data_IF_774738953247
#
_entry.id   IF_774738953247
#
_cell.length_a   1.000
_cell.length_b   1.000
_cell.length_c   1.000
_cell.angle_alpha   90.00
_cell.angle_beta   90.00
_cell.angle_gamma   90.00
#
_symmetry.space_group_name_H-M   'P 1'
#
loop_
_entity.id
_entity.type
_entity.pdbx_description
1 polymer ?
#
# COMPACT_ATOMS: atom_id res chain seq x y z
N UNK A 1 -30.98 29.92 36.67
CA UNK A 1 -31.37 28.12 36.56
C UNK A 1 -32.77 28.47 35.37
N UNK A 2 -32.87 28.27 34.49
CA UNK A 2 -33.66 28.45 33.76
C UNK A 2 -34.45 27.01 33.41
N UNK A 3 -35.73 27.02 34.18
CA UNK A 3 -36.78 26.28 34.44
C UNK A 3 -36.97 25.76 32.82
N UNK A 4 -36.68 24.32 32.58
CA UNK A 4 -36.86 23.49 31.61
C UNK A 4 -38.64 23.01 31.40
N UNK A 5 -39.22 24.39 30.17
CA UNK A 5 -40.61 23.81 29.89
C UNK A 5 -40.81 22.92 29.16
N UNK A 6 -41.58 22.06 30.17
CA UNK A 6 -42.03 20.65 29.40
C UNK A 6 -43.16 20.95 28.36
N UNK A 7 -42.42 20.48 27.34
CA UNK A 7 -43.71 20.83 25.95
C UNK A 7 -44.60 19.16 25.71
N UNK A 8 -45.46 19.45 25.69
CA UNK A 8 -46.15 18.66 24.97
C UNK A 8 -45.95 17.74 23.86
N UNK A 9 -45.85 16.19 23.71
CA UNK A 9 -45.22 15.39 22.71
C UNK A 9 -45.69 15.57 21.22
N UNK A 10 -46.60 15.88 21.18
CA UNK A 10 -47.78 16.33 19.70
C UNK A 10 -47.08 18.10 19.47
N UNK A 11 -46.36 18.52 20.44
CA UNK A 11 -46.06 20.27 20.21
C UNK A 11 -45.07 20.38 18.60
N UNK A 12 -45.89 21.39 17.76
CA UNK A 12 -45.51 21.29 16.32
C UNK A 12 -44.09 22.60 16.32
N UNK A 13 -43.91 22.55 15.42
CA UNK A 13 -42.27 23.01 14.89
C UNK A 13 -42.23 24.46 15.68
N UNK A 14 -43.04 25.32 15.72
CA UNK A 14 -43.14 26.68 16.12
C UNK A 14 -43.06 27.08 17.48
N UNK A 15 -43.76 26.39 18.03
CA UNK A 15 -43.43 25.87 19.47
C UNK A 15 -42.22 25.38 20.21
N UNK A 16 -41.78 24.32 19.49
CA UNK A 16 -40.45 23.92 19.66
C UNK A 16 -39.68 24.91 19.64
N UNK A 17 -39.35 25.93 18.82
CA UNK A 17 -38.28 27.25 18.28
C UNK A 17 -38.58 28.39 18.56
N UNK A 18 -39.32 28.23 19.37
CA UNK A 18 -40.16 29.61 19.68
C UNK A 18 -39.35 29.71 21.21
N UNK A 19 -39.02 31.41 21.58
CA UNK A 19 -38.71 31.43 22.47
C UNK A 19 -39.15 31.36 23.87
N UNK A 20 -38.39 31.24 24.76
CA UNK A 20 -39.44 31.02 26.07
C UNK A 20 -40.56 31.64 26.61
N UNK A 21 -40.51 32.77 26.63
CA UNK A 21 -41.65 33.53 27.16
C UNK A 21 -42.55 33.20 26.05
N UNK A 22 -42.28 32.98 24.39
CA UNK A 22 -43.27 32.84 24.14
C UNK A 22 -43.99 31.13 23.90
N UNK A 23 -43.44 30.16 24.59
CA UNK A 23 -43.60 29.10 24.73
C UNK A 23 -44.60 29.45 25.97
N UNK A 24 -44.44 30.14 27.11
CA UNK A 24 -44.75 30.14 28.05
C UNK A 24 -46.68 30.88 28.19
N UNK A 25 -46.31 31.31 27.02
CA UNK A 25 -47.53 32.32 26.74
C UNK A 25 -48.72 31.45 25.58
N UNK A 26 -48.12 30.78 24.72
CA UNK A 26 -48.50 29.56 24.26
C UNK A 26 -49.83 28.80 25.18
N UNK A 27 -48.74 27.94 25.69
CA UNK A 27 -48.85 26.64 26.89
C UNK A 27 -50.29 27.42 27.94
N UNK A 28 -50.09 28.70 28.19
CA UNK A 28 -51.29 29.03 29.46
C UNK A 28 -52.55 29.39 28.22
N UNK A 29 -52.39 29.96 27.02
CA UNK A 29 -53.79 29.71 25.99
C UNK A 29 -54.38 28.23 25.84
N UNK A 30 -53.62 27.27 25.97
CA UNK A 30 -53.83 25.60 25.80
C UNK A 30 -54.42 25.46 26.68
N UNK A 31 -54.09 25.73 28.16
CA UNK A 31 -54.55 25.22 28.99
C UNK A 31 -56.20 25.30 29.72
N UNK A 32 -56.43 26.64 29.34
CA UNK A 32 -58.22 26.69 29.09
C UNK A 32 -58.72 26.50 27.84
N UNK A 33 -58.54 25.76 26.55
CA UNK A 33 -58.79 25.51 25.32
C UNK A 33 -59.96 24.44 25.58
N UNK A 34 -60.71 24.84 24.46
CA UNK A 34 -62.22 24.56 24.75
C UNK A 34 -62.55 22.81 24.67
N UNK A 35 -63.54 22.37 25.47
CA UNK A 35 -63.73 20.49 25.11
C UNK A 35 -64.01 19.70 24.35
N UNK A 36 -64.31 19.35 23.67
CA UNK A 36 -65.14 18.93 22.24
C UNK A 36 -66.49 18.79 22.84
N UNK A 37 -66.78 18.48 23.83
CA UNK A 37 -68.19 19.04 24.41
C UNK A 37 -69.27 19.87 24.71
N UNK A 38 -69.66 19.84 23.28
CA UNK A 38 -71.04 20.88 22.91
C UNK A 38 -70.35 21.52 21.76
N UNK A 39 -69.60 21.00 20.61
CA UNK A 39 -69.21 21.70 19.28
C UNK A 39 -70.57 22.30 18.90
N UNK A 40 -71.20 21.74 18.33
CA UNK A 40 -72.33 22.52 17.59
C UNK A 40 -72.71 23.74 18.24
N UNK A 41 -72.80 24.12 19.69
CA UNK A 41 -73.66 25.36 20.39
C UNK A 41 -72.78 26.09 19.58
N UNK A 42 -73.60 27.62 19.66
CA UNK A 42 -72.34 29.02 19.28
C UNK A 42 -71.82 28.83 20.80
N UNK A 43 -72.25 29.25 21.74
CA UNK A 43 -71.17 29.73 22.74
C UNK A 43 -69.45 29.04 22.55
N UNK A 44 -69.75 27.60 22.35
CA UNK A 44 -68.40 27.02 21.94
C UNK A 44 -67.78 27.66 20.60
N UNK A 45 -68.44 28.30 19.79
CA UNK A 45 -67.70 28.58 18.28
C UNK A 45 -67.23 30.01 18.94
N UNK A 46 -67.70 30.67 19.82
CA UNK A 46 -67.15 32.13 20.63
C UNK A 46 -66.07 31.84 20.97
N UNK A 47 -66.51 30.79 22.28
CA UNK A 47 -65.00 30.31 23.05
C UNK A 47 -63.74 30.15 22.05
N UNK A 48 -63.74 28.87 20.75
CA UNK A 48 -62.79 28.74 20.01
C UNK A 48 -62.08 29.97 19.46
N UNK A 49 -63.16 30.76 19.05
CA UNK A 49 -62.67 32.16 18.01
C UNK A 49 -61.82 33.07 19.32
N UNK A 50 -62.16 33.34 20.82
CA UNK A 50 -61.69 34.15 21.28
C UNK A 50 -60.22 33.39 21.54
N UNK A 51 -60.26 31.88 21.92
CA UNK A 51 -58.95 31.11 22.32
C UNK A 51 -57.72 31.12 20.50
N UNK A 52 -58.52 31.52 19.81
CA UNK A 52 -57.75 31.33 18.42
C UNK A 52 -57.01 32.89 18.45
N UNK A 53 -57.89 33.93 18.69
CA UNK A 53 -57.57 35.12 18.41
C UNK A 53 -56.24 35.41 19.97
N UNK A 54 -56.22 34.74 20.87
CA UNK A 54 -55.02 34.74 21.81
C UNK A 54 -53.42 33.91 21.33
N UNK A 55 -53.65 32.95 20.24
CA UNK A 55 -52.65 32.33 19.61
C UNK A 55 -51.99 33.18 18.66
N UNK A 56 -53.06 33.47 17.68
CA UNK A 56 -52.74 34.96 16.88
C UNK A 56 -51.83 35.66 17.51
N UNK A 57 -52.53 36.26 18.63
CA UNK A 57 -51.91 37.32 19.20
C UNK A 57 -50.32 36.82 20.22
N UNK A 58 -50.46 35.76 20.54
CA UNK A 58 -48.95 35.11 20.94
C UNK A 58 -47.88 34.44 20.09
N UNK A 59 -48.48 34.92 18.47
CA UNK A 59 -47.29 34.45 17.28
C UNK A 59 -47.80 36.00 16.62
N UNK A 60 -47.92 36.66 17.17
CA UNK A 60 -47.89 37.96 16.16
C UNK A 60 -48.44 38.38 14.93
N UNK A 61 -49.59 37.47 14.54
CA UNK A 61 -50.11 37.44 13.18
C UNK A 61 -51.44 38.44 13.01
N UNK A 62 -52.23 38.27 12.15
CA UNK A 62 -53.26 38.64 12.14
C UNK A 62 -54.19 37.80 11.56
N UNK A 63 -55.59 37.54 12.00
CA UNK A 63 -56.80 36.65 11.46
C UNK A 63 -57.47 37.59 10.57
N UNK A 64 -57.73 36.97 8.88
CA UNK A 64 -58.31 37.27 8.25
C UNK A 64 -59.41 37.27 8.23
N UNK A 65 -59.86 35.95 8.59
CA UNK A 65 -61.39 35.84 8.69
C UNK A 65 -62.00 35.08 9.91
N UNK A 66 -62.13 35.90 10.43
CA UNK A 66 -62.74 35.95 12.19
C UNK A 66 -64.63 35.55 11.66
N UNK A 67 -65.12 35.95 10.77
CA UNK A 67 -66.57 35.69 10.85
C UNK A 67 -66.82 34.37 9.87
N UNK A 68 -66.38 34.32 9.02
CA UNK A 68 -66.10 32.89 8.37
C UNK A 68 -66.22 31.51 9.49
N UNK A 69 -66.97 30.54 9.68
CA UNK A 69 -66.83 29.79 10.78
C UNK A 69 -65.34 28.80 11.02
N UNK A 70 -65.16 28.22 12.30
CA UNK A 70 -64.16 28.16 12.92
C UNK A 70 -63.51 26.82 11.86
N UNK A 71 -63.77 26.35 10.73
CA UNK A 71 -63.40 24.95 10.09
C UNK A 71 -62.37 25.41 9.31
N UNK A 72 -62.00 26.78 8.47
CA UNK A 72 -60.87 26.88 8.14
C UNK A 72 -60.08 27.99 7.96
N UNK A 73 -59.25 28.45 8.85
CA UNK A 73 -58.91 29.85 9.30
C UNK A 73 -57.35 30.23 8.53
N UNK A 74 -57.70 31.57 7.86
CA UNK A 74 -56.41 32.09 6.69
C UNK A 74 -56.15 33.64 8.04
N UNK A 75 -54.86 33.36 8.37
CA UNK A 75 -53.93 33.54 8.88
C UNK A 75 -52.97 34.56 8.48
N UNK A 76 -52.47 35.42 8.63
CA UNK A 76 -51.08 36.08 8.09
C UNK A 76 -49.70 36.28 9.33
N UNK A 77 -49.04 35.95 9.08
CA UNK A 77 -47.76 36.23 10.37
C UNK A 77 -47.32 37.54 10.16
N UNK A 78 -46.11 38.11 10.90
CA UNK A 78 -45.73 39.62 10.89
C UNK A 78 -44.59 39.83 9.88
N UNK A 79 -44.31 38.21 8.97
CA UNK A 79 -43.43 38.78 7.73
C UNK A 79 -44.23 38.41 6.41
N UNK A 80 -45.82 38.73 6.73
CA UNK A 80 -46.63 38.83 5.59
C UNK A 80 -47.06 37.53 4.42
N UNK A 81 -46.13 36.40 5.32
CA UNK A 81 -47.04 35.03 4.82
C UNK A 81 -48.45 34.32 5.07
N UNK A 82 -48.81 33.88 4.25
CA UNK A 82 -50.42 33.64 4.44
C UNK A 82 -50.48 32.02 4.72
N UNK A 83 -50.89 32.06 6.00
CA UNK A 83 -51.45 30.65 6.66
C UNK A 83 -52.81 30.18 6.72
N UNK A 84 -52.66 29.21 5.65
CA UNK A 84 -54.33 28.33 5.55
C UNK A 84 -53.59 27.54 6.66
N UNK A 85 -54.62 27.24 7.90
CA UNK A 85 -54.92 26.25 8.78
C UNK A 85 -55.99 25.82 9.36
N UNK A 86 -56.28 25.14 10.20
CA UNK A 86 -57.78 24.61 11.13
C UNK A 86 -56.92 24.79 12.57
N UNK A 87 -58.12 24.77 13.23
CA UNK A 87 -57.78 24.75 15.00
C UNK A 87 -56.57 23.88 15.51
N UNK A 88 -57.21 23.00 15.16
CA UNK A 88 -56.58 21.53 15.85
C UNK A 88 -55.31 21.58 15.27
N UNK A 89 -54.61 22.25 14.45
CA UNK A 89 -52.98 22.62 14.28
C UNK A 89 -52.57 23.18 14.61
N UNK A 90 -53.17 24.38 14.72
CA UNK A 90 -52.80 25.64 15.69
C UNK A 90 -52.80 25.58 17.28
N UNK A 91 -53.72 24.63 17.49
CA UNK A 91 -53.52 24.07 19.38
C UNK A 91 -52.50 23.32 19.42
N UNK A 92 -51.75 22.44 18.51
CA UNK A 92 -50.33 22.02 18.78
C UNK A 92 -49.24 22.97 18.44
N UNK A 93 -49.68 24.20 18.20
CA UNK A 93 -48.32 25.02 18.09
C UNK A 93 -47.38 24.88 16.90
N UNK A 94 -48.34 24.49 16.08
CA UNK A 94 -48.08 24.36 14.50
C UNK A 94 -48.12 26.69 14.13
N UNK A 95 -47.38 26.78 13.47
CA UNK A 95 -47.79 28.42 13.09
C UNK A 95 -47.19 28.19 11.52
N UNK A 96 -46.46 29.44 11.12
CA UNK A 96 -46.09 29.84 9.75
C UNK A 96 -44.72 29.12 9.43
N UNK A 97 -45.22 27.94 8.24
CA UNK A 97 -44.10 27.26 7.99
C UNK A 97 -43.29 28.14 6.65
N UNK A 98 -43.75 29.49 6.27
CA UNK A 98 -42.77 30.08 4.93
C UNK A 98 -41.62 30.58 6.15
N UNK A 99 -41.65 31.26 7.38
CA UNK A 99 -40.84 32.09 8.76
C UNK A 99 -39.92 30.90 9.15
N UNK A 100 -40.48 29.23 9.22
CA UNK A 100 -39.96 28.52 9.64
C UNK A 100 -38.88 27.93 8.18
N UNK A 101 -39.64 27.30 7.16
CA UNK A 101 -38.33 27.72 5.89
C UNK A 101 -37.48 28.47 5.59
N UNK A 102 -37.73 29.80 5.87
CA UNK A 102 -36.90 30.64 5.92
C UNK A 102 -35.52 31.03 7.04
N UNK A 103 -36.13 30.35 7.94
CA UNK A 103 -35.05 30.58 9.07
C UNK A 103 -33.96 29.51 9.00
N UNK A 104 -34.71 28.38 7.99
CA UNK A 104 -33.76 27.05 7.48
C UNK A 104 -32.68 27.41 6.44
N UNK A 105 -32.81 28.23 5.93
CA UNK A 105 -32.02 28.71 4.52
C UNK A 105 -30.85 28.99 5.38
N UNK A 106 -29.66 28.69 4.70
CA UNK A 106 -28.37 28.95 4.99
C UNK A 106 -28.09 30.61 3.77
N UNK A 107 -27.82 31.91 4.83
CA UNK A 107 -27.15 33.29 4.47
C UNK A 107 -25.98 33.09 4.39
N UNK A 108 -25.04 34.39 3.64
CA UNK A 108 -23.92 34.52 3.71
C UNK A 108 -23.73 34.41 5.32
N UNK A 109 -24.04 35.00 6.21
CA UNK A 109 -24.01 35.33 7.57
C UNK A 109 -23.90 34.10 8.16
N UNK A 110 -24.89 32.99 7.52
CA UNK A 110 -24.46 31.45 8.49
C UNK A 110 -23.33 31.07 8.03
N UNK A 111 -23.08 31.16 6.77
CA UNK A 111 -21.73 31.08 5.82
C UNK A 111 -20.39 31.74 7.09
N UNK A 112 -20.60 33.24 7.78
CA UNK A 112 -19.29 33.83 7.89
C UNK A 112 -19.46 33.01 9.55
N UNK A 113 -20.16 33.04 10.11
CA UNK A 113 -20.75 32.45 11.60
C UNK A 113 -19.43 31.38 11.78
N UNK A 114 -20.29 30.12 10.74
CA UNK A 114 -19.37 28.93 10.26
C UNK A 114 -17.79 29.09 10.07
N UNK A 115 -17.49 29.75 9.75
CA UNK A 115 -16.05 30.13 9.56
C UNK A 115 -15.72 30.64 10.99
N UNK A 116 -16.31 31.20 11.81
CA UNK A 116 -15.24 32.01 12.57
C UNK A 116 -15.50 30.79 13.61
N UNK A 117 -16.57 30.27 13.83
CA UNK A 117 -16.75 28.97 15.05
C UNK A 117 -15.18 28.11 14.55
N UNK A 118 -14.86 27.88 13.20
CA UNK A 118 -13.45 27.47 13.30
C UNK A 118 -12.08 28.27 13.13
N UNK A 119 -12.00 29.54 14.02
CA UNK A 119 -10.98 30.56 13.88
C UNK A 119 -10.88 30.20 12.21
N UNK A 120 -11.78 31.04 11.49
CA UNK A 120 -10.91 31.17 10.08
C UNK A 120 -12.33 32.33 9.72
N UNK A 121 -12.46 32.74 8.38
CA UNK A 121 -13.33 33.92 7.74
C UNK A 121 -14.00 32.91 6.35
N UNK A 122 -14.93 33.69 5.88
CA UNK A 122 -15.51 33.43 4.68
C UNK A 122 -14.94 34.79 4.11
N UNK A 123 -14.59 34.59 2.77
CA UNK A 123 -14.05 35.94 2.15
C UNK A 123 -15.26 35.77 1.24
N UNK A 124 -15.71 35.01 0.58
CA UNK A 124 -16.98 35.62 0.05
C UNK A 124 -18.05 36.84 0.25
N UNK A 125 -18.34 37.03 -0.62
CA UNK A 125 -19.39 38.61 -0.41
C UNK A 125 -20.63 38.69 -1.06
N UNK A 126 -20.91 37.00 -1.42
CA UNK A 126 -22.38 36.55 -1.62
C UNK A 126 -22.63 35.10 -1.71
N UNK A 127 -23.73 34.54 -1.37
CA UNK A 127 -24.13 33.27 -0.87
C UNK A 127 -25.46 32.92 -2.02
N UNK A 128 -25.78 32.30 -2.88
CA UNK A 128 -26.37 31.92 -4.04
C UNK A 128 -26.83 30.55 -3.66
N UNK A 129 -26.55 29.16 -3.62
CA UNK A 129 -26.82 28.44 -2.39
C UNK A 129 -26.03 27.05 -1.90
N UNK A 130 -26.27 26.23 -1.61
CA UNK A 130 -25.01 25.56 -1.50
C UNK A 130 -24.32 24.56 -2.45
N UNK A 131 -24.46 24.47 -3.27
CA UNK A 131 -23.79 23.68 -4.50
C UNK A 131 -22.59 25.15 -4.92
N UNK A 132 -22.80 26.30 -4.66
CA UNK A 132 -21.95 27.47 -5.02
C UNK A 132 -20.40 27.27 -3.94
N UNK A 133 -19.54 27.47 -4.76
CA UNK A 133 -18.13 27.36 -4.18
C UNK A 133 -18.30 28.66 -3.20
N UNK A 134 -17.56 28.87 -2.07
CA UNK A 134 -17.12 29.87 -1.19
C UNK A 134 -15.68 30.14 -1.26
N UNK A 135 -14.89 31.08 -0.39
CA UNK A 135 -13.57 31.37 -0.66
C UNK A 135 -13.28 31.70 0.91
N UNK A 136 -12.80 30.52 1.66
CA UNK A 136 -12.73 30.12 3.08
C UNK A 136 -11.02 30.46 3.05
N UNK A 137 -10.93 30.97 4.53
CA UNK A 137 -9.49 31.06 4.94
C UNK A 137 -9.42 30.44 6.73
N UNK A 138 -8.45 29.79 6.67
CA UNK A 138 -8.11 29.26 8.10
C UNK A 138 -7.56 30.04 9.45
N UNK A 139 -7.06 29.78 10.05
CA UNK A 139 -6.40 30.31 11.20
C UNK A 139 -4.99 30.46 10.67
N UNK A 140 -4.86 29.62 10.39
CA UNK A 140 -3.30 29.60 9.14
C UNK A 140 -2.82 30.35 8.45
N UNK A 141 -3.94 31.25 7.82
CA UNK A 141 -4.05 31.86 6.73
C UNK A 141 -4.30 31.29 5.24
N UNK A 142 -3.87 30.06 5.07
CA UNK A 142 -4.97 29.07 3.68
C UNK A 142 -6.30 29.78 3.12
N UNK A 143 -5.94 29.66 1.80
CA UNK A 143 -7.20 30.25 1.70
C UNK A 143 -7.47 29.22 0.25
N UNK A 144 -8.74 28.77 0.11
CA UNK A 144 -9.24 27.87 -0.70
C UNK A 144 -10.98 28.19 -1.01
N UNK A 145 -11.52 27.33 -2.20
CA UNK A 145 -12.36 27.45 -2.54
C UNK A 145 -13.35 25.65 -2.45
N UNK A 146 -14.50 26.36 -1.36
CA UNK A 146 -15.44 25.05 -1.25
C UNK A 146 -16.64 25.35 -1.16
N UNK A 147 -17.36 24.63 -1.44
CA UNK A 147 -18.91 24.37 -0.70
C UNK A 147 -19.27 24.37 0.49
N UNK A 148 -20.46 25.28 1.14
CA UNK A 148 -20.99 24.96 2.60
C UNK A 148 -21.17 23.53 3.01
N UNK A 149 -21.56 22.68 2.31
CA UNK A 149 -22.26 21.29 2.54
C UNK A 149 -20.65 20.53 2.84
N UNK A 150 -19.57 21.12 2.08
CA UNK A 150 -18.36 20.23 2.31
C UNK A 150 -17.67 20.74 3.90
N UNK A 151 -17.78 22.24 3.81
CA UNK A 151 -17.52 22.67 5.36
C UNK A 151 -18.11 22.50 6.44
N UNK A 152 -19.47 21.85 6.00
CA UNK A 152 -20.61 21.59 7.02
C UNK A 152 -20.40 20.26 7.43
N UNK A 153 -20.15 19.00 6.68
CA UNK A 153 -19.77 17.95 6.94
C UNK A 153 -17.86 17.33 7.43
N UNK A 154 -17.36 18.68 7.66
CA UNK A 154 -16.11 18.82 8.85
C UNK A 154 -14.94 18.26 8.06
N UNK A 155 -14.91 19.00 6.50
CA UNK A 155 -14.05 19.44 5.61
C UNK A 155 -13.93 20.68 5.96
N UNK A 156 -13.00 21.22 6.94
CA UNK A 156 -12.55 22.52 6.76
C UNK A 156 -11.09 23.00 6.09
N UNK A 157 -9.96 23.07 6.16
CA UNK A 157 -9.20 23.15 5.83
C UNK A 157 -8.09 21.92 5.10
N UNK A 158 -8.34 21.44 3.87
CA UNK A 158 -6.82 20.66 3.20
C UNK A 158 -6.05 20.79 3.63
N UNK A 159 -5.63 21.94 3.43
CA UNK A 159 -4.08 22.34 3.07
C UNK A 159 -3.07 21.89 4.94
N UNK A 160 -4.00 22.34 5.89
CA UNK A 160 -3.38 21.98 7.44
C UNK A 160 -4.03 20.49 8.04
N UNK A 161 -4.87 20.07 7.09
CA UNK A 161 -4.97 18.57 7.42
C UNK A 161 -3.69 17.89 6.95
N UNK A 162 -3.35 17.76 6.05
CA UNK A 162 -2.51 17.30 4.87
C UNK A 162 -0.62 17.75 6.07
N UNK A 163 -0.67 19.08 6.21
CA UNK A 163 0.24 19.43 7.40
C UNK A 163 0.54 18.43 7.99
N UNK A 164 -0.57 18.34 9.34
CA UNK A 164 -0.47 17.51 10.25
C UNK A 164 -0.63 16.15 10.08
N UNK A 165 -1.30 15.56 9.08
CA UNK A 165 -0.98 14.16 8.39
C UNK A 165 0.58 13.55 8.04
N UNK A 166 1.27 14.73 7.57
CA UNK A 166 2.88 14.54 7.01
C UNK A 166 3.91 14.39 8.35
N UNK A 167 3.06 15.51 8.82
CA UNK A 167 4.06 15.24 10.47
C UNK A 167 4.09 14.30 11.19
N UNK A 168 2.49 13.66 11.11
CA UNK A 168 2.58 12.44 12.00
C UNK A 168 3.24 11.13 11.30
N UNK A 169 3.35 11.34 9.86
CA UNK A 169 4.23 10.49 9.57
C UNK A 169 5.74 10.35 9.49
N UNK A 170 6.06 11.61 9.75
CA UNK A 170 7.66 11.59 9.24
C UNK A 170 7.77 11.30 11.12
N UNK A 171 6.57 11.92 12.27
CA UNK A 171 7.28 11.03 13.66
C UNK A 171 7.01 10.03 13.69
N UNK A 172 6.31 9.25 12.88
CA UNK A 172 6.09 7.59 12.91
C UNK A 172 7.37 7.25 12.55
N UNK A 173 7.96 7.70 11.19
CA UNK A 173 9.61 7.58 10.45
C UNK A 173 10.46 7.83 11.67
N UNK A 174 10.53 8.74 12.47
CA UNK A 174 11.37 9.08 13.21
C UNK A 174 11.76 7.63 14.44
N UNK A 175 10.81 7.35 14.82
CA UNK A 175 10.69 6.43 15.88
C UNK A 175 10.88 5.33 15.45
N UNK A 176 10.67 4.54 13.68
CA UNK A 176 11.32 3.72 13.56
C UNK A 176 12.56 3.54 13.13
N UNK A 177 13.35 4.89 13.30
CA UNK A 177 14.63 4.84 12.95
C UNK A 177 15.20 4.63 13.72
N UNK A 178 14.29 5.26 15.55
CA UNK A 178 15.43 5.57 16.57
C UNK A 178 14.99 3.44 16.99
N UNK A 179 14.44 3.08 16.21
CA UNK A 179 13.97 1.60 16.69
C UNK A 179 14.97 0.60 16.28
N UNK A 180 15.51 1.23 15.00
CA UNK A 180 16.76 0.60 14.21
C UNK A 180 18.23 1.18 14.57
N UNK A 181 17.95 1.84 15.64
CA UNK A 181 19.27 2.43 16.73
C UNK A 181 20.04 3.56 15.65
N UNK A 182 19.12 4.40 15.11
CA UNK A 182 19.74 5.41 14.11
C UNK A 182 18.75 6.56 14.21
N UNK A 183 18.64 7.57 13.08
CA UNK A 183 17.77 8.90 13.70
C UNK A 183 17.38 9.58 12.20
N UNK A 184 16.49 9.90 12.28
CA UNK A 184 16.06 10.75 10.87
C UNK A 184 16.61 12.07 10.54
N UNK A 185 17.20 12.46 10.04
CA UNK A 185 17.87 14.16 10.08
C UNK A 185 16.75 15.31 9.38
N UNK A 186 16.31 14.73 8.62
CA UNK A 186 15.32 15.12 8.05
C UNK A 186 13.49 15.38 8.73
N UNK A 187 13.38 16.89 8.88
CA UNK A 187 12.58 17.18 9.21
C UNK A 187 10.96 17.85 8.82
N UNK A 188 11.22 18.00 7.25
CA UNK A 188 10.09 18.00 6.27
C UNK A 188 9.79 16.41 5.23
N UNK A 189 8.37 16.39 5.35
CA UNK A 189 8.22 15.41 4.36
C UNK A 189 7.05 15.99 3.90
N UNK A 190 6.60 15.87 2.58
CA UNK A 190 6.05 15.82 1.32
C UNK A 190 4.90 14.89 0.81
N UNK A 191 5.95 13.99 0.54
CA UNK A 191 5.05 12.78 -0.17
C UNK A 191 5.88 11.56 -0.40
N UNK A 192 5.43 10.57 -1.24
CA UNK A 192 5.69 9.17 -0.95
C UNK A 192 7.66 9.44 -1.64
N UNK A 193 7.37 10.12 -2.51
CA UNK A 193 8.63 10.09 -3.66
C UNK A 193 9.78 11.22 -2.92
N UNK A 194 9.11 11.70 -1.65
CA UNK A 194 10.34 12.66 -1.07
C UNK A 194 11.55 11.60 -0.30
N UNK A 195 12.82 11.57 -0.56
CA UNK A 195 13.77 11.19 0.26
C UNK A 195 13.84 12.17 1.22
N UNK A 196 14.29 11.24 2.70
CA UNK A 196 14.54 11.46 3.82
C UNK A 196 16.08 11.08 3.99
N UNK A 197 16.72 12.11 4.93
CA UNK A 197 18.14 11.62 5.36
C UNK A 197 18.37 10.69 6.47
N UNK A 198 18.88 9.71 6.69
CA UNK A 198 19.09 8.81 7.82
C UNK A 198 20.44 8.90 8.43
N UNK A 199 20.50 8.69 9.31
CA UNK A 199 22.01 8.43 10.04
C UNK A 199 21.53 6.91 11.28
N UNK A 200 22.76 6.01 10.89
CA UNK A 200 22.79 5.02 12.07
C UNK A 200 23.43 5.21 12.98
N UNK A 201 23.40 3.83 14.16
CA UNK A 201 24.74 4.16 15.09
C UNK A 201 25.99 3.89 14.92
N UNK A 202 26.59 3.17 13.64
CA UNK A 202 27.48 3.63 13.15
C UNK A 202 28.24 4.68 12.43
N UNK A 203 27.34 5.58 12.32
CA UNK A 203 27.68 7.14 11.77
C UNK A 203 27.27 7.20 10.42
N UNK A 204 27.04 5.92 9.95
CA UNK A 204 26.63 5.96 7.87
C UNK A 204 25.77 6.86 7.58
N UNK A 205 25.35 7.44 6.69
CA UNK A 205 24.58 8.63 6.31
C UNK A 205 24.05 8.36 4.94
N UNK A 206 22.51 8.00 4.90
CA UNK A 206 22.13 7.80 3.78
C UNK A 206 20.73 8.27 3.24
N UNK A 207 20.05 8.26 2.04
CA UNK A 207 18.74 8.81 1.92
C UNK A 207 18.01 8.23 1.29
N UNK A 208 16.67 7.80 1.46
CA UNK A 208 15.65 6.81 1.04
C UNK A 208 14.53 7.23 1.30
N UNK A 209 13.61 6.63 0.63
CA UNK A 209 12.61 6.51 0.55
C UNK A 209 11.19 5.86 2.09
N UNK A 210 10.63 6.94 3.27
CA UNK A 210 10.26 6.61 3.71
C UNK A 210 9.54 4.89 3.75
N UNK A 211 8.66 4.29 2.84
CA UNK A 211 8.73 3.07 2.63
C UNK A 211 9.56 1.86 2.80
N UNK A 212 10.68 2.08 2.31
CA UNK A 212 11.98 1.28 2.51
C UNK A 212 12.42 1.18 3.64
N UNK A 213 12.16 2.32 4.67
CA UNK A 213 12.17 2.27 5.83
C UNK A 213 11.23 1.19 6.63
N UNK A 214 10.21 1.55 6.28
CA UNK A 214 9.18 0.40 7.09
C UNK A 214 9.53 -0.61 6.54
N UNK A 215 9.82 -1.24 6.01
CA UNK A 215 9.78 -2.25 5.31
C UNK A 215 10.75 -3.23 5.38
N UNK A 216 12.24 -2.45 6.52
CA UNK A 216 13.27 -2.64 6.29
C UNK A 216 13.15 -3.98 7.41
N UNK A 217 13.08 -5.39 6.92
CA UNK A 217 13.38 -6.68 7.57
C UNK A 217 14.34 -6.77 7.31
N UNK A 218 15.66 -6.46 7.77
CA UNK A 218 16.91 -6.59 7.92
C UNK A 218 17.77 -5.69 7.55
N UNK A 219 17.53 -4.57 6.79
CA UNK A 219 18.46 -3.87 5.90
C UNK A 219 18.00 -2.35 6.21
N UNK A 220 18.49 -1.88 7.62
CA UNK A 220 18.27 -0.60 7.78
C UNK A 220 19.23 -0.24 7.17
N UNK A 221 20.30 0.14 7.30
CA UNK A 221 21.65 0.55 6.80
C UNK A 221 22.21 -0.28 5.62
N UNK A 222 22.14 0.49 4.11
CA UNK A 222 22.44 -0.22 3.57
C UNK A 222 24.55 -0.82 3.79
N UNK A 223 25.11 0.53 4.36
CA UNK A 223 26.25 0.36 4.50
C UNK A 223 26.80 -1.20 5.22
N UNK A 224 26.07 -1.22 6.46
CA UNK A 224 25.98 -2.18 7.85
C UNK A 224 25.45 -3.01 6.99
N UNK A 225 25.03 -3.12 6.65
CA UNK A 225 24.53 -4.79 5.92
C UNK A 225 26.06 -4.96 5.08
N UNK A 226 26.68 -3.79 4.09
CA UNK A 226 26.89 -4.37 3.17
C UNK A 226 28.88 -4.77 3.79
N UNK A 227 28.64 -4.16 4.75
CA UNK A 227 29.99 -4.29 6.20
C UNK A 227 29.56 -5.84 6.84
N UNK A 228 28.45 -5.84 7.36
CA UNK A 228 28.20 -7.38 7.45
C UNK A 228 28.32 -8.46 6.75
N UNK A 229 28.23 -8.24 5.26
CA UNK A 229 28.90 -9.19 4.09
C UNK A 229 30.00 -9.23 3.74
N UNK A 230 30.96 -8.07 4.38
CA UNK A 230 32.33 -8.27 3.86
C UNK A 230 32.81 -9.53 5.00
N UNK A 231 32.87 -10.61 4.58
CA UNK A 231 33.99 -11.90 5.32
C UNK A 231 34.74 -10.98 5.52
N UNK A 232 35.01 -11.75 7.09
CA UNK A 232 36.71 -10.90 6.95
C UNK A 232 37.56 -11.95 6.79
N UNK A 233 39.13 -11.30 6.91
CA UNK A 233 40.12 -11.78 6.09
C UNK A 233 40.38 -13.28 6.74
N UNK A 234 40.03 -13.36 8.39
CA UNK A 234 40.51 -14.72 8.96
C UNK A 234 38.96 -15.34 8.17
N UNK A 235 38.24 -14.90 8.17
CA UNK A 235 36.97 -16.44 7.56
C UNK A 235 37.94 -17.29 6.06
N UNK A 236 38.37 -16.10 5.08
CA UNK A 236 38.92 -16.45 4.30
C UNK A 236 39.86 -17.07 4.07
N UNK A 237 40.83 -16.72 5.30
CA UNK A 237 41.96 -17.84 5.45
C UNK A 237 41.52 -18.99 6.04
N UNK A 238 40.63 -19.34 6.84
CA UNK A 238 39.80 -20.45 7.25
C UNK A 238 39.43 -21.16 6.39
N UNK A 239 38.62 -20.90 4.93
CA UNK A 239 38.04 -21.76 4.19
C UNK A 239 39.48 -21.92 3.15
N UNK A 240 40.22 -21.40 3.36
CA UNK A 240 41.84 -21.73 2.53
C UNK A 240 42.39 -23.00 3.25
N UNK A 241 42.15 -22.83 4.36
CA UNK A 241 42.45 -24.09 5.15
C UNK A 241 41.88 -25.71 4.80
N UNK A 242 40.64 -24.91 5.22
CA UNK A 242 39.96 -26.57 4.64
C UNK A 242 40.19 -26.71 3.41
N UNK A 243 40.52 -26.36 2.50
CA UNK A 243 40.79 -26.66 1.11
C UNK A 243 41.57 -26.98 0.65
N UNK A 244 42.97 -27.30 1.81
CA UNK A 244 44.33 -27.72 1.95
C UNK A 244 44.87 -26.92 1.41
N UNK A 245 44.71 -25.29 1.46
CA UNK A 245 45.66 -24.29 0.98
C UNK A 245 45.98 -22.84 1.51
N UNK A 246 46.15 -22.01 1.01
CA UNK A 246 46.27 -20.55 1.72
C UNK A 246 45.82 -19.27 0.87
N UNK A 247 45.31 -18.19 1.87
CA UNK A 247 44.46 -17.48 1.19
C UNK A 247 45.61 -16.10 1.58
N UNK A 248 46.23 -15.85 0.38
CA UNK A 248 47.28 -15.10 -0.09
C UNK A 248 47.21 -13.37 0.23
N UNK A 249 46.34 -12.89 0.33
CA UNK A 249 45.45 -11.53 0.78
C UNK A 249 46.01 -11.00 1.44
N UNK A 250 46.65 -10.09 1.61
CA UNK A 250 46.91 -8.69 2.79
C UNK A 250 45.92 -8.14 3.22
N UNK A 251 45.10 -7.57 2.74
CA UNK A 251 43.82 -6.86 2.66
C UNK A 251 43.10 -7.14 2.31
N UNK A 252 41.32 -7.72 2.66
CA UNK A 252 40.29 -7.61 1.79
C UNK A 252 39.13 -6.49 1.55
N UNK A 253 38.97 -6.49 0.73
CA UNK A 253 38.98 -4.61 0.12
C UNK A 253 37.29 -4.94 -0.40
N UNK A 254 36.57 -6.63 -1.09
CA UNK A 254 35.40 -6.47 -1.06
C UNK A 254 35.01 -8.34 -1.26
N UNK A 255 33.75 -8.87 -0.97
CA UNK A 255 33.55 -9.88 -1.83
C UNK A 255 33.74 -10.14 -3.51
N UNK A 256 33.26 -9.03 -4.35
CA UNK A 256 33.78 -9.21 -5.91
C UNK A 256 34.93 -8.79 -6.06
N UNK A 257 35.90 -8.87 -5.37
CA UNK A 257 37.03 -8.63 -5.67
C UNK A 257 38.41 -9.88 -5.97
N UNK A 258 38.89 -10.44 -6.62
CA UNK A 258 39.74 -11.08 -6.63
C UNK A 258 40.85 -11.43 -5.71
N UNK A 259 40.70 -12.61 -4.94
CA UNK A 259 41.70 -12.64 -4.25
C UNK A 259 42.72 -13.82 -5.15
N UNK A 260 43.69 -13.70 -4.22
CA UNK A 260 45.25 -14.68 -4.62
C UNK A 260 44.95 -15.91 -3.68
N UNK A 261 44.92 -17.15 -4.20
CA UNK A 261 44.74 -18.25 -3.50
C UNK A 261 46.19 -19.40 -3.88
N UNK A 262 46.62 -20.40 -2.90
CA UNK A 262 47.44 -21.02 -3.23
C UNK A 262 47.07 -22.21 -2.93
N UNK A 263 47.13 -23.80 -3.61
CA UNK A 263 46.46 -25.18 -3.23
C UNK A 263 47.64 -25.95 -3.08
N UNK A 264 47.58 -26.85 -1.86
CA UNK A 264 48.46 -27.82 -1.76
C UNK A 264 49.50 -27.84 -2.72
N UNK A 265 49.56 -28.33 -3.91
CA UNK A 265 50.23 -28.39 -4.56
C UNK A 265 50.81 -27.16 -5.34
N UNK A 266 50.83 -26.59 -4.29
CA UNK A 266 51.31 -24.79 -4.74
C UNK A 266 51.11 -24.01 -5.92
N UNK A 267 50.22 -24.25 -6.42
CA UNK A 267 49.46 -23.79 -7.63
C UNK A 267 48.65 -22.04 -7.32
N UNK A 268 49.07 -21.21 -7.82
CA UNK A 268 48.58 -19.92 -7.44
C UNK A 268 47.73 -19.45 -8.18
N UNK A 269 46.24 -18.73 -7.81
CA UNK A 269 45.48 -18.62 -8.99
C UNK A 269 44.48 -17.24 -8.23
N UNK A 270 44.14 -16.32 -8.91
CA UNK A 270 42.85 -15.46 -8.70
C UNK A 270 41.21 -15.75 -9.09
N UNK A 271 40.80 -15.44 -7.53
CA UNK A 271 39.31 -15.78 -7.61
C UNK A 271 38.66 -15.24 -7.10
N UNK A 272 37.16 -15.22 -6.95
CA UNK A 272 36.66 -14.54 -6.06
C UNK A 272 36.05 -14.99 -5.16
N UNK A 273 36.20 -14.99 -3.69
CA UNK A 273 35.53 -15.54 -2.34
C UNK A 273 34.47 -16.44 -2.64
N UNK A 274 33.75 -15.82 -3.33
CA UNK A 274 31.77 -16.15 -3.59
C UNK A 274 31.95 -17.80 -4.67
N UNK A 275 32.95 -17.45 -5.40
CA UNK A 275 33.39 -18.71 -6.22
C UNK A 275 34.22 -19.95 -5.37
N UNK A 276 35.33 -19.15 -4.78
CA UNK A 276 35.56 -20.92 -3.86
C UNK A 276 34.38 -21.06 -2.68
N UNK A 277 33.57 -20.57 -1.95
CA UNK A 277 32.68 -20.16 -1.21
C UNK A 277 31.39 -21.65 -2.14
N UNK A 278 31.46 -21.57 -2.84
CA UNK A 278 30.68 -22.24 -4.06
C UNK A 278 31.11 -23.44 -4.55
N UNK A 279 32.46 -24.21 -4.14
CA UNK A 279 33.06 -25.37 -4.49
C UNK A 279 34.43 -25.37 -5.63
N UNK A 280 34.42 -24.12 -5.81
CA UNK A 280 35.54 -23.92 -6.89
C UNK A 280 36.58 -23.73 -6.38
N UNK A 281 37.62 -24.62 -6.23
CA UNK A 281 39.08 -23.99 -5.93
C UNK A 281 40.05 -23.97 -6.73
N UNK A 282 41.16 -25.55 -6.96
CA UNK A 282 42.54 -24.97 -8.12
C UNK A 282 41.82 -25.56 -9.58
N UNK A 283 41.65 -24.99 -10.24
CA UNK A 283 41.87 -25.32 -11.84
C UNK A 283 42.72 -26.07 -12.51
N UNK A 284 43.97 -25.77 -12.45
CA UNK A 284 45.03 -26.85 -12.42
C UNK A 284 44.61 -27.85 -11.60
N UNK A 285 44.82 -28.35 -10.51
CA UNK A 285 44.50 -29.52 -9.39
C UNK A 285 43.54 -30.65 -10.50
N UNK A 286 41.99 -29.72 -10.29
CA UNK A 286 41.03 -30.14 -10.94
C UNK A 286 41.05 -30.80 -12.99
N UNK A 287 41.63 -30.08 -13.10
CA UNK A 287 41.98 -30.54 -14.60
C UNK A 287 43.22 -31.59 -14.60
N UNK A 288 44.07 -31.74 -13.63
CA UNK A 288 44.92 -33.10 -13.38
C UNK A 288 44.39 -34.20 -12.96
N UNK A 289 43.07 -34.20 -12.70
CA UNK A 289 42.62 -35.31 -11.95
C UNK A 289 41.33 -35.68 -13.06
N UNK A 290 41.07 -35.00 -14.05
CA UNK A 290 40.32 -35.36 -15.46
C UNK A 290 41.36 -35.93 -16.45
N UNK A 291 42.42 -35.95 -15.84
CA UNK A 291 43.13 -36.59 -17.36
C UNK A 291 43.08 -38.06 -17.10
N UNK A 292 42.34 -38.82 -18.10
CA UNK A 292 42.07 -39.79 -18.11
C UNK A 292 43.11 -40.65 -18.91
N UNK A 293 43.88 -41.97 -17.89
CA UNK A 293 44.71 -42.71 -18.53
C UNK A 293 44.74 -44.15 -19.33
N UNK A 294 46.10 -44.77 -19.55
CA UNK A 294 45.84 -45.26 -20.67
C UNK A 294 45.39 -46.62 -20.08
N UNK A 295 45.49 -46.88 -18.75
CA UNK A 295 44.91 -47.95 -18.21
C UNK A 295 43.54 -48.07 -18.04
N UNK A 296 42.92 -46.46 -18.32
CA UNK A 296 41.44 -46.52 -18.18
C UNK A 296 40.64 -47.10 -19.28
N UNK A 297 41.61 -46.45 -20.13
CA UNK A 297 41.67 -46.71 -22.14
C UNK A 297 41.33 -48.66 -22.58
N UNK A 298 42.30 -49.23 -21.55
CA UNK A 298 42.25 -50.45 -22.10
C UNK A 298 41.72 -51.27 -21.32
N UNK A 299 40.49 -50.63 -20.29
CA UNK A 299 39.62 -51.18 -19.29
C UNK A 299 37.93 -51.04 -19.90
N UNK A 300 38.32 -49.92 -20.94
CA UNK A 300 36.98 -49.60 -21.59
C UNK A 300 37.25 -50.27 -23.03
N UNK A 301 38.25 -50.97 -23.74
CA UNK A 301 38.13 -51.85 -24.89
C UNK A 301 37.62 -53.57 -24.31
N UNK A 302 38.62 -53.83 -22.82
CA UNK A 302 38.13 -55.11 -22.14
C UNK A 302 36.44 -55.43 -22.33
N UNK A 303 35.80 -53.86 -21.75
CA UNK A 303 34.04 -53.95 -21.19
C UNK A 303 33.46 -54.05 -22.84
N UNK A 304 34.40 -53.68 -23.94
CA UNK A 304 33.21 -53.46 -25.21
C UNK A 304 34.11 -54.81 -26.10
N UNK A 305 34.43 -56.06 -25.43
CA UNK A 305 35.06 -57.05 -25.88
C UNK A 305 36.23 -57.24 -26.63
N UNK A 306 37.38 -56.23 -26.65
CA UNK A 306 37.92 -56.20 -27.58
C UNK A 306 39.99 -55.57 -26.77
N UNK A 307 40.65 -54.85 -27.67
CA UNK A 307 41.42 -54.99 -26.86
C UNK A 307 41.97 -53.03 -27.27
N UNK A 308 42.71 -52.29 -25.96
CA UNK A 308 43.39 -51.24 -26.82
C UNK A 308 45.10 -51.76 -27.29
N UNK A 309 45.43 -51.56 -28.15
CA UNK A 309 47.04 -52.01 -28.93
C UNK A 309 47.76 -50.85 -28.28
N UNK A 310 47.60 -49.08 -28.40
CA UNK A 310 48.12 -48.58 -27.74
C UNK A 310 49.05 -48.33 -26.19
N UNK A 311 50.18 -48.45 -26.44
CA UNK A 311 50.98 -48.61 -24.71
C UNK A 311 50.67 -47.28 -24.56
N UNK A 312 50.46 -46.17 -24.79
CA UNK A 312 50.63 -45.01 -24.43
C UNK A 312 49.36 -43.94 -24.79
N UNK A 313 48.96 -42.59 -23.87
CA UNK A 313 47.39 -41.97 -24.26
C UNK A 313 48.05 -40.76 -23.43
N UNK A 314 48.25 -39.61 -24.60
CA UNK A 314 48.96 -38.27 -24.33
C UNK A 314 48.02 -37.47 -24.07
N UNK A 315 46.51 -37.45 -24.93
CA UNK A 315 45.48 -36.24 -24.94
C UNK A 315 44.56 -37.26 -25.18
N UNK A 316 43.27 -36.38 -24.81
CA UNK A 316 42.01 -36.74 -25.36
C UNK A 316 41.61 -36.66 -26.69
N UNK A 317 42.21 -36.09 -27.86
CA UNK A 317 42.53 -35.65 -29.17
C UNK A 317 43.39 -37.08 -29.93
N UNK A 318 44.09 -37.70 -29.20
CA UNK A 318 45.08 -38.72 -29.70
C UNK A 318 44.06 -39.57 -30.37
N UNK A 319 44.42 -40.04 -31.22
CA UNK A 319 43.49 -41.52 -31.64
C UNK A 319 44.99 -42.46 -31.31
N UNK A 320 43.62 -43.80 -30.31
CA UNK A 320 44.48 -44.62 -29.94
C UNK A 320 43.93 -46.08 -31.25
N UNK A 321 44.42 -47.19 -30.85
CA UNK A 321 44.59 -48.45 -31.69
C UNK A 321 43.75 -49.17 -30.99
N UNK A 322 42.91 -49.69 -31.54
CA UNK A 322 41.55 -50.26 -31.11
C UNK A 322 41.44 -51.65 -31.73
N UNK A 323 41.26 -52.70 -31.24
CA UNK A 323 40.89 -54.11 -31.87
C UNK A 323 39.48 -54.61 -31.11
N UNK A 324 38.65 -55.27 -31.91
CA UNK A 324 37.41 -55.69 -31.74
C UNK A 324 37.68 -57.43 -31.24
N UNK A 325 36.48 -58.26 -31.04
CA UNK A 325 36.71 -59.43 -30.46
C UNK A 325 36.45 -60.43 -32.06
N UNK A 326 36.49 -59.78 -33.00
CA UNK A 326 36.27 -60.51 -34.44
C UNK A 326 38.10 -60.10 -34.87
N UNK A 327 38.64 -59.35 -34.37
CA UNK A 327 40.08 -58.94 -34.90
C UNK A 327 40.06 -57.89 -35.53
N UNK A 328 39.17 -57.22 -36.40
CA UNK A 328 39.33 -55.78 -36.75
C UNK A 328 40.34 -54.96 -36.10
N UNK A 329 41.06 -53.97 -36.47
CA UNK A 329 42.03 -53.04 -36.17
C UNK A 329 41.49 -51.73 -36.72
N UNK A 330 41.43 -50.84 -35.96
CA UNK A 330 41.16 -49.40 -36.39
C UNK A 330 41.65 -48.59 -35.16
N UNK A 331 41.72 -47.06 -36.06
CA UNK A 331 42.41 -45.84 -35.05
C UNK A 331 41.02 -44.96 -34.42
N UNK A 332 40.95 -44.75 -33.37
CA UNK A 332 39.90 -43.62 -32.79
C UNK A 332 40.29 -42.81 -31.50
N UNK A 333 39.81 -41.76 -31.57
CA UNK A 333 39.72 -41.57 -30.44
C UNK A 333 39.13 -41.88 -29.57
N UNK A 334 39.28 -41.85 -27.76
CA UNK A 334 38.44 -42.31 -26.59
C UNK A 334 37.13 -41.45 -26.97
N UNK A 335 36.82 -40.20 -26.71
CA UNK A 335 35.46 -39.67 -27.18
C UNK A 335 34.73 -40.36 -28.00
N UNK A 336 34.88 -40.78 -29.19
CA UNK A 336 34.65 -41.43 -30.15
C UNK A 336 34.00 -42.46 -29.62
N UNK A 337 35.03 -43.68 -29.78
CA UNK A 337 34.93 -45.21 -28.70
C UNK A 337 34.10 -45.18 -27.75
N UNK A 338 34.04 -44.21 -27.12
CA UNK A 338 32.76 -43.38 -26.23
C UNK A 338 31.27 -43.61 -26.23
N UNK A 339 30.92 -42.58 -27.39
CA UNK A 339 30.31 -42.07 -27.91
C UNK A 339 29.05 -42.73 -29.18
N UNK A 340 30.33 -43.37 -29.91
CA UNK A 340 29.61 -43.91 -31.15
C UNK A 340 29.90 -45.42 -31.44
N UNK A 341 30.02 -45.61 -32.68
CA UNK A 341 30.18 -47.11 -33.09
C UNK A 341 31.65 -48.04 -32.01
N UNK A 342 31.50 -49.03 -31.73
CA UNK A 342 32.95 -49.53 -31.20
C UNK A 342 33.62 -50.27 -32.40
N UNK A 343 33.42 -51.03 -33.38
CA UNK A 343 34.21 -51.25 -34.35
C UNK A 343 33.74 -50.44 -35.44
N UNK A 344 33.79 -50.01 -36.47
CA UNK A 344 32.90 -50.24 -38.12
C UNK A 344 32.86 -51.12 -38.93
N UNK A 345 34.10 -52.20 -39.15
CA UNK A 345 33.53 -52.70 -39.65
C UNK A 345 32.57 -54.21 -39.19
N UNK A 346 32.71 -53.90 -38.05
CA UNK A 346 31.40 -55.09 -37.76
C UNK A 346 30.12 -54.60 -37.15
N UNK A 347 30.08 -53.34 -37.51
CA UNK A 347 28.82 -52.59 -37.77
C UNK A 347 28.03 -52.12 -39.07
N UNK A 348 29.17 -52.22 -40.15
CA UNK A 348 29.07 -52.44 -41.55
C UNK A 348 28.30 -54.26 -41.74
N UNK A 349 29.23 -55.14 -40.94
CA UNK A 349 28.89 -56.36 -41.01
C UNK A 349 27.43 -56.76 -40.78
N UNK A 350 26.98 -55.47 -39.54
CA UNK A 350 25.72 -56.16 -39.10
C UNK A 350 24.67 -56.03 -39.88
N UNK A 351 24.83 -54.73 -40.48
CA UNK A 351 23.79 -54.18 -41.66
C UNK A 351 23.92 -54.30 -43.32
N UNK A 352 24.85 -55.73 -43.61
CA UNK A 352 24.72 -56.61 -44.50
C UNK A 352 23.60 -57.36 -44.55
N UNK A 353 22.81 -57.76 -45.57
CA UNK A 353 21.82 -58.44 -46.22
C UNK A 353 22.09 -59.95 -46.72
N UNK A 354 23.54 -59.58 -47.69
CA UNK A 354 23.99 -60.60 -48.22
C UNK A 354 25.52 -61.47 -48.32
N UNK A 355 25.29 -62.67 -48.35
CA UNK A 355 26.97 -63.12 -47.97
C UNK A 355 28.05 -62.96 -48.62
N UNK A 356 27.97 -62.08 -50.14
CA UNK A 356 28.78 -61.85 -50.77
C UNK A 356 29.45 -60.34 -50.24
N UNK A 357 28.61 -59.68 -49.57
CA UNK A 357 28.74 -58.27 -49.03
C UNK A 357 29.30 -58.30 -47.50
N UNK A 358 28.78 -59.70 -46.75
CA UNK A 358 29.47 -59.79 -45.74
C UNK A 358 31.00 -60.45 -45.71
N UNK A 359 31.20 -60.88 -46.31
CA UNK A 359 32.56 -61.80 -46.80
C UNK A 359 33.31 -60.70 -47.04
N UNK A 360 33.25 -59.09 -47.04
CA UNK A 360 34.31 -57.92 -47.18
C UNK A 360 34.77 -57.63 -45.91
N UNK A 361 33.93 -57.45 -44.74
CA UNK A 361 33.66 -57.09 -43.54
C UNK A 361 34.38 -57.98 -42.77
N UNK A 362 34.74 -59.39 -42.75
CA UNK A 362 35.02 -60.64 -41.89
C UNK A 362 36.67 -60.30 -42.22
N UNK A 363 37.69 -60.69 -40.96
CA UNK A 363 39.07 -60.51 -40.91
C UNK A 363 39.42 -61.88 -41.82
N UNK A 364 40.56 -61.18 -42.56
CA UNK A 364 41.38 -61.92 -43.44
C UNK A 364 42.00 -63.06 -42.46
N UNK A 365 41.50 -64.25 -42.33
CA UNK A 365 42.30 -65.53 -41.75
C UNK A 365 44.25 -65.22 -42.35
N UNK A 366 44.65 -64.62 -41.02
CA UNK A 366 45.78 -64.56 -41.04
C UNK A 366 46.39 -65.84 -40.55
#
# INVERSE_FOLDING_TARGET
>A
MMTLIKLPEKAGFALRHAPPEQQRAFLAVIESWPSNVGQSTQAYSEQLKAKIAQIVAVWGGVWLNPEEGNQKLKLQCTQGHLINTRPFYLRQGVWCTGCYVESLRDSLHSMQALAAKRKGVCLSSEYLNSRSKLLWQCEQGHIWEATSDFVKAGNWCSICYLQHKNANYLNKIKRIAEQHGGKCLSDVYVNTKTKLKFRCAKGHEWETTPQIIGNAKGSWCPECKHDSQRGTLEELQAIAAEQGGRCLAAVFVSVNHKVAWQCEQGHVWEAEPSRIKSGSWCKSCAHASLRLTIEEMQQLAISRGGKCLSTEYLNSRTKLRWQCALGHVWEATPAHVKMTTWCPECFYLSQCRSDKTRKKYLPSKK
#
